data_IF_314512149491
#
_entry.id   IF_314512149491
#
_cell.length_a   1.000
_cell.length_b   1.000
_cell.length_c   1.000
_cell.angle_alpha   90.00
_cell.angle_beta   90.00
_cell.angle_gamma   90.00
#
_symmetry.space_group_name_H-M   'P 1'
#
loop_
_entity.id
_entity.type
_entity.pdbx_description
1 polymer ?
#
# COMPACT_ATOMS: atom_id res chain seq x y z
N UNK A 1 14.44 -1.80 1.38
CA UNK A 1 13.17 -2.54 2.03
C UNK A 1 12.99 -3.16 0.64
N UNK A 2 12.09 -4.17 0.56
CA UNK A 2 11.79 -4.99 -0.66
C UNK A 2 10.05 -5.08 -0.62
N UNK A 3 9.16 -4.54 -1.51
CA UNK A 3 8.31 -4.65 -1.78
C UNK A 3 8.07 -6.02 -2.65
N UNK A 4 6.37 -6.54 -2.93
CA UNK A 4 5.71 -7.44 -3.98
C UNK A 4 6.61 -7.03 -5.13
N UNK A 5 6.22 -6.51 -5.63
CA UNK A 5 7.30 -6.16 -7.08
C UNK A 5 8.74 -5.62 -7.25
N UNK A 6 9.63 -5.83 -6.25
CA UNK A 6 10.91 -5.36 -6.37
C UNK A 6 11.68 -5.02 -4.96
N UNK A 7 12.55 -4.51 -5.02
CA UNK A 7 13.27 -3.61 -3.95
C UNK A 7 12.92 -1.85 -3.86
N UNK A 8 12.52 -2.04 -2.84
CA UNK A 8 12.73 -0.40 -2.30
C UNK A 8 13.70 0.46 -1.74
N UNK A 9 13.97 1.41 -2.13
CA UNK A 9 15.43 2.56 -1.82
C UNK A 9 14.60 3.85 -1.78
N UNK A 10 15.34 4.27 -0.65
CA UNK A 10 15.39 6.13 -0.41
C UNK A 10 15.95 6.54 -1.68
N UNK A 11 15.46 7.68 -1.91
CA UNK A 11 16.11 8.57 -2.97
C UNK A 11 15.35 10.13 -3.01
N UNK A 12 16.25 11.23 -3.89
CA UNK A 12 15.73 12.18 -4.01
C UNK A 12 15.16 12.60 -5.12
N UNK A 13 13.80 13.28 -5.56
CA UNK A 13 13.72 13.72 -6.87
C UNK A 13 13.29 15.26 -7.07
N UNK A 14 13.49 15.65 -7.96
CA UNK A 14 13.46 17.70 -7.58
C UNK A 14 13.43 18.27 -6.25
N UNK A 15 15.06 17.41 -5.72
CA UNK A 15 14.94 18.23 -4.03
C UNK A 15 14.25 17.48 -2.65
N UNK A 16 13.37 16.95 -2.99
CA UNK A 16 12.51 16.33 -2.16
C UNK A 16 12.75 15.03 -1.90
N UNK A 17 12.48 14.34 -0.99
CA UNK A 17 12.23 12.50 -0.68
C UNK A 17 11.65 12.07 -1.42
N UNK A 18 12.32 10.65 -2.09
CA UNK A 18 11.14 10.16 -2.79
C UNK A 18 11.25 8.77 -2.80
N UNK A 19 10.33 7.21 -2.12
CA UNK A 19 10.29 5.94 -2.46
C UNK A 19 10.98 5.41 -3.95
N UNK A 20 11.56 4.56 -4.36
CA UNK A 20 12.30 4.21 -5.14
C UNK A 20 11.77 2.88 -5.37
N UNK A 21 10.79 2.14 -6.29
CA UNK A 21 11.08 0.87 -6.55
C UNK A 21 11.43 0.40 -7.44
N UNK A 22 12.42 -0.82 -7.46
CA UNK A 22 12.89 -0.98 -8.13
C UNK A 22 12.83 -2.32 -8.85
N UNK A 23 12.57 -2.88 -10.15
CA UNK A 23 11.94 -3.74 -10.41
C UNK A 23 12.68 -3.88 -11.76
N UNK A 24 13.15 -5.30 -12.37
CA UNK A 24 13.94 -5.98 -13.26
C UNK A 24 12.19 -6.08 -14.52
N UNK A 25 13.10 -5.73 -16.02
CA UNK A 25 11.84 -5.91 -16.90
C UNK A 25 11.82 -7.44 -17.02
N UNK A 26 10.78 -7.66 -16.77
CA UNK A 26 9.83 -9.02 -17.44
C UNK A 26 8.82 -9.07 -18.22
N UNK A 27 7.89 -7.98 -18.51
CA UNK A 27 6.72 -7.86 -19.16
C UNK A 27 7.05 -5.99 -19.41
N UNK A 28 7.13 -5.49 -20.26
CA UNK A 28 7.15 -3.98 -20.41
C UNK A 28 5.79 -3.46 -20.81
N UNK A 29 5.00 -4.37 -20.98
CA UNK A 29 3.17 -3.84 -21.43
C UNK A 29 2.73 -3.69 -19.88
N UNK A 30 2.99 -4.91 -19.41
CA UNK A 30 2.45 -4.67 -17.99
C UNK A 30 3.03 -3.58 -17.25
N UNK A 31 3.73 -2.47 -17.50
CA UNK A 31 4.77 -1.67 -16.45
C UNK A 31 4.21 -0.66 -17.42
N UNK A 32 4.25 -0.62 -19.06
CA UNK A 32 3.90 0.55 -19.86
C UNK A 32 2.07 1.31 -19.00
N UNK A 33 1.38 -0.10 -19.09
CA UNK A 33 0.00 0.12 -18.34
C UNK A 33 0.08 0.64 -16.86
N UNK A 34 0.76 -0.05 -16.39
CA UNK A 34 0.93 0.72 -14.52
C UNK A 34 1.54 2.58 -14.71
N UNK A 35 2.17 2.32 -15.51
CA UNK A 35 2.62 4.06 -15.69
C UNK A 35 1.80 5.02 -15.97
N UNK A 36 1.20 4.26 -17.25
CA UNK A 36 -0.37 5.01 -17.69
C UNK A 36 -1.25 5.29 -16.94
N UNK A 37 -1.65 4.37 -15.92
CA UNK A 37 -2.37 4.37 -14.51
C UNK A 37 -2.14 5.52 -13.77
N UNK A 38 -0.82 5.21 -13.15
CA UNK A 38 -0.01 5.96 -12.19
C UNK A 38 -0.10 7.86 -12.43
N UNK A 39 0.38 8.12 -13.80
CA UNK A 39 0.13 9.38 -14.50
C UNK A 39 -0.83 9.84 -14.59
N UNK A 40 -2.28 9.09 -14.35
CA UNK A 40 -3.29 9.83 -14.63
C UNK A 40 -3.50 11.49 -13.17
N UNK A 41 -3.77 12.56 -13.33
CA UNK A 41 -3.37 13.51 -12.84
C UNK A 41 -4.62 13.32 -11.70
N UNK A 42 -6.21 12.15 -12.32
CA UNK A 42 -7.24 12.84 -11.88
C UNK A 42 -6.83 10.96 -10.37
N UNK A 43 -5.78 10.47 -10.27
CA UNK A 43 -5.57 9.73 -9.16
C UNK A 43 -4.76 10.44 -7.92
N UNK A 44 -3.99 11.76 -8.33
CA UNK A 44 -3.51 12.87 -7.22
C UNK A 44 -5.09 13.02 -6.21
N UNK A 45 -4.93 12.65 -4.79
CA UNK A 45 -5.58 12.11 -3.56
C UNK A 45 -4.53 12.04 -2.75
N UNK A 46 -5.37 13.03 -1.31
CA UNK A 46 -4.55 12.88 0.01
C UNK A 46 -4.44 11.40 0.13
N UNK A 47 -5.35 10.48 0.09
CA UNK A 47 -5.24 9.12 -0.02
C UNK A 47 -5.10 7.74 -0.25
N UNK A 48 -4.21 8.36 -1.39
CA UNK A 48 -3.73 7.84 -2.66
C UNK A 48 -2.04 8.36 -2.72
N UNK A 49 -1.51 7.17 -2.82
CA UNK A 49 -0.07 7.59 -2.72
C UNK A 49 0.21 7.99 -3.78
N UNK A 50 0.74 8.92 -3.61
CA UNK A 50 1.64 10.06 -4.84
C UNK A 50 2.48 9.83 -5.33
N UNK A 51 2.35 9.30 -6.81
CA UNK A 51 3.21 9.18 -7.75
C UNK A 51 4.01 10.41 -8.42
N UNK A 52 5.63 10.25 -8.46
CA UNK A 52 6.56 10.92 -8.62
C UNK A 52 6.70 11.02 -10.15
N UNK A 53 7.23 10.12 -10.74
CA UNK A 53 7.87 9.89 -11.62
C UNK A 53 7.67 8.40 -12.14
N UNK A 54 8.41 8.06 -13.08
CA UNK A 54 9.18 6.59 -13.36
C UNK A 54 10.51 6.67 -14.57
N UNK A 55 11.09 5.80 -14.78
CA UNK A 55 11.88 6.10 -15.57
C UNK A 55 12.88 4.46 -16.04
N UNK A 56 13.63 4.57 -17.04
CA UNK A 56 14.23 3.14 -17.31
C UNK A 56 16.02 3.19 -17.03
N UNK A 57 16.23 2.15 -16.49
CA UNK A 57 18.27 2.73 -16.47
C UNK A 57 18.34 1.21 -16.81
N UNK A 58 19.60 1.10 -16.92
CA UNK A 58 20.32 -0.19 -17.42
C UNK A 58 21.28 0.08 -16.31
N UNK A 59 21.30 -1.07 -15.85
CA UNK A 59 22.23 -1.65 -14.57
C UNK A 59 22.79 -3.27 -14.79
N UNK A 60 24.35 -3.11 -14.96
CA UNK A 60 25.09 -5.08 -14.48
C UNK A 60 24.34 -5.18 -15.73
N UNK A 61 23.97 -4.86 -16.92
CA UNK A 61 23.14 -5.28 -17.98
C UNK A 61 22.20 -5.85 -17.93
N UNK A 62 21.27 -5.35 -17.40
CA UNK A 62 19.65 -5.47 -17.17
C UNK A 62 19.20 -4.18 -16.68
N UNK A 63 18.05 -4.17 -17.72
CA UNK A 63 17.46 -2.93 -17.92
C UNK A 63 16.08 -3.06 -16.70
N UNK A 64 16.44 -2.07 -15.78
CA UNK A 64 15.90 -1.92 -14.62
C UNK A 64 14.77 -0.55 -14.62
N UNK A 65 13.34 -0.86 -14.29
CA UNK A 65 12.22 0.03 -14.19
C UNK A 65 12.03 0.29 -12.89
N UNK A 66 12.12 1.55 -12.54
CA UNK A 66 12.25 2.60 -11.51
C UNK A 66 10.76 3.50 -11.17
N UNK A 67 10.32 3.11 -10.08
CA UNK A 67 8.79 3.78 -9.79
C UNK A 67 9.11 4.84 -8.57
N UNK A 68 9.12 5.98 -9.10
CA UNK A 68 9.02 7.21 -7.97
C UNK A 68 7.86 7.38 -7.27
N UNK A 69 7.30 7.71 -6.24
CA UNK A 69 6.45 7.76 -5.02
C UNK A 69 6.86 8.77 -4.17
N UNK A 70 5.91 9.53 -3.06
CA UNK A 70 6.62 10.36 -2.31
C UNK A 70 6.72 8.74 -1.08
N UNK A 71 7.53 9.23 -0.22
CA UNK A 71 8.30 8.87 1.24
C UNK A 71 7.55 9.46 2.19
N UNK A 72 6.90 8.30 3.15
CA UNK A 72 6.30 8.90 4.21
C UNK A 72 7.83 8.03 5.29
N UNK A 73 8.22 9.01 6.19
CA UNK A 73 8.94 8.23 7.46
C UNK A 73 8.84 7.56 8.40
N UNK A 74 7.38 7.36 8.22
CA UNK A 74 6.90 6.62 9.52
C UNK A 74 6.34 4.98 8.40
N UNK A 75 6.59 4.78 7.32
CA UNK A 75 6.41 3.67 6.77
C UNK A 75 5.23 3.25 6.06
N UNK A 76 4.76 1.88 5.97
CA UNK A 76 3.71 1.59 5.97
C UNK A 76 2.79 1.67 7.15
N UNK A 77 1.58 1.11 6.73
CA UNK A 77 0.73 1.30 8.26
C UNK A 77 1.02 -0.28 9.32
N UNK A 78 1.96 -1.33 8.47
CA UNK A 78 1.74 -2.31 9.10
C UNK A 78 3.08 -2.23 9.96
N UNK A 79 4.33 -1.39 9.81
CA UNK A 79 5.27 -1.18 10.77
C UNK A 79 5.22 -0.22 11.72
N UNK A 80 4.13 0.93 11.08
CA UNK A 80 3.68 1.54 12.32
C UNK A 80 2.76 1.17 13.46
N UNK A 81 1.92 0.32 13.25
CA UNK A 81 1.33 -0.70 14.13
C UNK A 81 2.06 -1.77 14.85
N UNK A 82 3.19 -1.90 14.32
CA UNK A 82 3.70 -2.79 15.03
C UNK A 82 5.30 -2.28 15.92
N UNK A 83 5.05 -0.64 16.22
CA UNK A 83 5.91 0.25 16.65
C UNK A 83 5.39 0.71 17.59
N UNK A 84 4.17 0.91 17.35
CA UNK A 84 3.33 2.28 18.18
C UNK A 84 2.09 1.70 18.66
N UNK A 85 1.45 1.93 19.98
CA UNK A 85 0.16 2.37 20.56
C UNK A 85 -0.76 2.82 19.62
N UNK A 86 -2.37 2.39 19.37
CA UNK A 86 -3.11 3.60 18.75
C UNK A 86 -4.32 3.72 19.36
N UNK A 87 -4.86 4.88 19.68
CA UNK A 87 -6.51 5.15 20.16
C UNK A 87 -7.49 4.74 19.52
N UNK A 88 -8.28 4.55 19.95
CA UNK A 88 -9.81 4.41 18.99
C UNK A 88 -10.13 5.49 17.88
N UNK A 89 -10.03 6.33 17.95
CA UNK A 89 -9.87 7.79 17.20
C UNK A 89 -9.14 8.00 16.18
N UNK A 90 -7.46 7.28 16.43
CA UNK A 90 -6.47 7.54 15.23
C UNK A 90 -7.23 5.90 14.41
N UNK A 91 -7.73 4.74 14.69
CA UNK A 91 -7.65 3.90 14.18
C UNK A 91 -9.09 4.29 13.56
N UNK A 92 -10.12 4.76 14.00
CA UNK A 92 -11.23 5.67 12.75
C UNK A 92 -10.67 6.41 11.96
N UNK A 93 -9.83 7.49 11.89
CA UNK A 93 -9.01 7.94 10.99
C UNK A 93 -8.38 7.31 9.99
N UNK A 94 -7.65 6.34 10.40
CA UNK A 94 -6.96 4.86 9.62
C UNK A 94 -8.46 4.69 8.91
N UNK A 95 -9.23 3.77 9.17
CA UNK A 95 -10.34 3.47 8.27
C UNK A 95 -10.65 4.64 7.58
N UNK A 96 -10.92 5.87 7.85
CA UNK A 96 -11.70 6.84 6.87
C UNK A 96 -10.55 6.81 6.06
N UNK A 97 -9.26 7.33 5.82
CA UNK A 97 -8.85 7.74 5.05
C UNK A 97 -8.62 6.39 4.18
N UNK A 98 -8.13 5.45 4.69
CA UNK A 98 -8.33 4.44 3.35
C UNK A 98 -9.73 3.86 2.74
N UNK A 99 -10.76 4.23 3.47
CA UNK A 99 -11.74 4.06 2.79
C UNK A 99 -12.21 5.17 1.36
N UNK A 100 -11.43 6.72 1.99
CA UNK A 100 -11.91 7.75 1.34
C UNK A 100 -11.06 7.46 0.21
N UNK A 101 -9.77 6.63 0.35
CA UNK A 101 -8.95 6.36 -1.24
C UNK A 101 -9.48 5.58 -1.85
N UNK A 102 -10.23 4.39 -1.43
CA UNK A 102 -10.73 3.54 -2.45
C UNK A 102 -11.94 4.14 -2.70
N UNK A 103 -12.33 4.70 -2.08
CA UNK A 103 -13.83 5.46 -2.94
C UNK A 103 -13.03 6.29 -3.86
N UNK A 104 -12.52 7.02 -3.88
CA UNK A 104 -11.51 7.70 -4.71
C UNK A 104 -11.48 6.88 -6.29
N UNK A 105 -10.75 5.76 -6.00
CA UNK A 105 -9.97 4.73 -6.65
C UNK A 105 -11.52 4.47 -7.44
N UNK A 106 -12.29 3.70 -7.07
CA UNK A 106 -13.56 2.96 -7.56
C UNK A 106 -14.25 4.01 -8.36
N UNK A 107 -14.39 5.44 -7.93
CA UNK A 107 -15.21 6.66 -8.61
C UNK A 107 -14.92 6.33 -9.95
N UNK A 108 -15.49 6.32 -11.00
CA UNK A 108 -15.57 7.01 -12.51
C UNK A 108 -15.73 8.24 -12.44
N UNK A 109 -14.61 9.03 -12.90
CA UNK A 109 -14.94 10.19 -13.48
C UNK A 109 -14.49 10.70 -14.93
N UNK A 110 -15.73 11.41 -15.08
CA UNK A 110 -15.89 12.01 -16.54
C UNK A 110 -15.16 13.25 -16.38
N UNK A 111 -14.69 13.65 -18.06
CA UNK A 111 -14.09 14.90 -18.60
C UNK A 111 -13.23 14.79 -18.82
N UNK A 112 -12.35 15.93 -19.37
CA UNK A 112 -11.03 15.58 -19.76
C UNK A 112 -9.54 15.22 -19.23
N UNK A 113 -10.24 15.19 -17.80
CA UNK A 113 -8.76 14.46 -16.96
C UNK A 113 -9.84 13.69 -16.42
N UNK A 114 -10.72 12.57 -16.78
CA UNK A 114 -11.37 11.58 -16.34
C UNK A 114 -10.42 10.25 -16.08
N UNK A 115 -11.23 9.37 -15.08
CA UNK A 115 -10.41 8.13 -14.83
C UNK A 115 -11.14 6.88 -14.87
N UNK A 116 -10.95 5.99 -15.26
CA UNK A 116 -12.16 4.76 -15.05
C UNK A 116 -12.23 4.54 -13.99
N UNK A 117 -12.81 3.52 -13.42
CA UNK A 117 -13.30 2.86 -12.18
C UNK A 117 -12.09 1.83 -12.19
N UNK A 118 -10.97 2.24 -11.20
CA UNK A 118 -10.00 0.92 -10.69
C UNK A 118 -9.61 0.36 -9.58
N UNK A 119 -10.28 -0.98 -10.19
CA UNK A 119 -9.91 -2.09 -8.76
C UNK A 119 -8.58 -1.83 -8.33
N UNK A 120 -8.52 -1.88 -6.59
CA UNK A 120 -7.21 -1.96 -6.24
C UNK A 120 -6.09 -3.23 -6.15
N UNK A 121 -7.08 -4.09 -5.99
CA UNK A 121 -7.16 -5.81 -6.49
C UNK A 121 -6.14 -6.39 -5.02
N UNK A 122 -5.20 -5.74 -4.53
CA UNK A 122 -4.63 -6.28 -3.17
C UNK A 122 -4.49 -5.44 -2.08
N UNK A 123 -5.83 -5.40 -1.27
CA UNK A 123 -6.17 -4.95 0.17
C UNK A 123 -5.83 -5.60 1.09
N UNK A 124 -4.55 -6.13 1.22
CA UNK A 124 -4.13 -7.05 2.20
C UNK A 124 -4.88 -6.83 3.70
N UNK A 125 -3.97 -5.43 3.90
CA UNK A 125 -4.25 -4.30 5.10
C UNK A 125 -5.66 -3.95 5.83
N UNK A 126 -6.50 -3.84 4.83
CA UNK A 126 -7.84 -3.59 5.35
C UNK A 126 -8.39 -5.14 5.84
N UNK A 127 -8.33 -6.05 5.28
CA UNK A 127 -8.58 -7.27 5.65
C UNK A 127 -7.52 -7.48 7.10
N UNK A 128 -6.66 -7.24 7.63
CA UNK A 128 -6.24 -7.63 8.96
C UNK A 128 -6.58 -6.57 9.93
N UNK A 129 -6.73 -5.27 9.24
CA UNK A 129 -7.17 -4.06 10.12
C UNK A 129 -8.95 -4.42 10.32
N UNK A 130 -9.70 -5.14 9.80
CA UNK A 130 -11.56 -5.38 9.63
C UNK A 130 -11.01 -6.63 10.73
N UNK A 131 -9.94 -8.07 10.59
CA UNK A 131 -10.03 -8.43 11.36
C UNK A 131 -9.42 -8.39 12.93
N UNK A 132 -8.80 -7.45 12.80
CA UNK A 132 -8.22 -6.65 14.10
C UNK A 132 -9.30 -6.13 15.11
N UNK A 133 -10.13 -5.24 14.57
CA UNK A 133 -11.66 -4.58 14.76
C UNK A 133 -12.60 -5.14 15.22
N UNK A 134 -12.47 -6.68 15.04
CA UNK A 134 -13.49 -7.54 14.66
C UNK A 134 -13.47 -8.58 15.86
N UNK A 135 -12.24 -9.12 16.00
CA UNK A 135 -11.98 -9.57 17.05
C UNK A 135 -11.29 -9.16 18.24
N UNK A 136 -10.85 -8.12 18.29
CA UNK A 136 -9.62 -7.61 19.43
C UNK A 136 -10.42 -5.82 19.71
N UNK A 137 -11.29 -5.47 19.35
CA UNK A 137 -12.09 -4.49 19.79
C UNK A 137 -13.08 -4.53 20.93
N UNK A 138 -13.38 -5.48 21.58
CA UNK A 138 -14.16 -5.16 22.93
C UNK A 138 -14.64 -3.94 23.49
N UNK A 139 -15.91 -3.66 23.94
CA UNK A 139 -16.06 -2.16 24.56
C UNK A 139 -15.46 -2.44 25.70
N UNK A 140 -15.15 -2.93 26.54
CA UNK A 140 -14.54 -3.22 27.96
C UNK A 140 -13.14 -3.58 27.55
N UNK A 141 -12.64 -3.11 28.40
CA UNK A 141 -10.95 -2.95 28.12
C UNK A 141 -9.84 -3.94 28.31
N UNK A 142 -10.65 -4.57 29.76
CA UNK A 142 -9.81 -5.96 30.24
C UNK A 142 -10.35 -7.42 29.59
N UNK A 143 -11.43 -7.56 29.21
CA UNK A 143 -11.37 -8.15 27.85
C UNK A 143 -10.63 -8.50 26.78
N UNK A 144 -10.01 -6.74 26.54
CA UNK A 144 -9.08 -7.31 25.63
C UNK A 144 -8.11 -8.77 25.32
N UNK A 145 -7.87 -9.51 24.68
CA UNK A 145 -7.32 -10.44 24.86
C UNK A 145 -5.41 -9.81 24.47
N UNK A 146 -4.42 -10.59 25.41
CA UNK A 146 -3.30 -10.70 25.85
C UNK A 146 -2.56 -9.87 24.52
N UNK A 147 -1.64 -9.00 24.18
CA UNK A 147 -0.63 -8.95 22.93
C UNK A 147 -0.40 -10.40 22.38
N UNK A 148 0.32 -11.08 23.47
CA UNK A 148 0.37 -12.61 22.25
C UNK A 148 -0.45 -13.22 21.97
N UNK A 149 -1.71 -13.03 22.44
CA UNK A 149 -2.78 -13.65 21.64
C UNK A 149 -3.33 -13.00 20.39
N UNK A 150 -2.84 -11.23 20.33
CA UNK A 150 -2.98 -10.85 19.37
C UNK A 150 -2.14 -11.02 18.43
N UNK A 151 -0.53 -11.52 18.55
CA UNK A 151 0.58 -11.60 17.55
C UNK A 151 0.28 -13.15 17.24
N UNK A 152 0.23 -14.27 17.72
CA UNK A 152 -0.62 -15.41 17.44
C UNK A 152 -1.39 -15.68 16.26
N UNK A 153 -2.56 -14.36 16.29
CA UNK A 153 -4.11 -14.45 15.38
C UNK A 153 -2.92 -13.81 13.88
N UNK A 154 -2.59 -12.56 14.24
CA UNK A 154 -2.10 -12.75 13.03
C UNK A 154 -0.49 -13.01 12.39
N UNK A 155 0.13 -14.11 13.12
CA UNK A 155 0.84 -14.87 12.29
C UNK A 155 0.47 -15.91 11.86
N UNK A 156 -1.16 -16.41 12.17
CA UNK A 156 -1.97 -17.11 11.67
C UNK A 156 -2.17 -16.77 10.66
N UNK A 157 -2.96 -15.46 10.47
CA UNK A 157 -3.43 -14.50 8.95
C UNK A 157 -1.97 -14.73 8.27
N UNK A 158 -0.98 -14.43 8.32
CA UNK A 158 -0.03 -14.33 7.79
C UNK A 158 0.34 -15.49 6.69
N UNK A 159 0.65 -16.72 7.62
CA UNK A 159 0.32 -18.33 7.27
C UNK A 159 -0.53 -18.68 6.58
N UNK A 160 -2.04 -18.19 6.50
CA UNK A 160 -2.75 -18.68 6.09
C UNK A 160 -2.85 -17.56 4.38
N UNK A 161 -2.42 -16.24 4.59
CA UNK A 161 -2.58 -15.62 3.00
C UNK A 161 -1.20 -16.41 2.23
N UNK A 162 0.01 -16.40 2.80
CA UNK A 162 1.12 -17.15 2.51
C UNK A 162 0.49 -18.83 1.48
N UNK A 163 -0.19 -19.26 1.99
CA UNK A 163 -0.79 -20.55 1.54
C UNK A 163 -2.00 -19.88 0.53
N UNK A 164 -2.66 -18.96 0.23
CA UNK A 164 -3.24 -18.69 -0.87
C UNK A 164 -2.35 -18.20 -1.89
N UNK A 165 -1.53 -17.59 -1.76
CA UNK A 165 -0.05 -17.15 -2.75
C UNK A 165 0.28 -18.35 -3.72
N UNK A 166 0.50 -19.58 -2.85
CA UNK A 166 1.14 -20.72 -3.53
C UNK A 166 -0.17 -21.65 -4.40
N UNK A 167 -1.21 -20.90 -4.49
CA UNK A 167 -2.10 -21.69 -4.99
C UNK A 167 -2.57 -21.00 -6.70
N UNK A 168 -1.78 -20.07 -6.49
CA UNK A 168 -2.06 -18.87 -8.16
C UNK A 168 -0.69 -18.99 -8.79
#
# INVERSE_FOLDING_TARGET
GQGRFGEVTKGAFHGENAAITITRIRDEASWQNEVHVCTNIALYYENVLCFKGSAFTTRNDSTEIWLLTASHEQGSLYVYLLENTVTVNETVEFVRSICSGLLHLHAEMFGSKGKPAIAHRDLKHLTALAILLKEYWHKIPEVRPTVCRVKEALDKINADMEKLESVV
#
